data_IF_399139590979
#
_entry.id   IF_399139590979
#
_cell.length_a   1.000
_cell.length_b   1.000
_cell.length_c   1.000
_cell.angle_alpha   90.00
_cell.angle_beta   90.00
_cell.angle_gamma   90.00
#
_symmetry.space_group_name_H-M   'P 1'
#
loop_
_entity.id
_entity.type
_entity.pdbx_description
1 polymer ?
#
# COMPACT_ATOMS: atom_id res chain seq x y z
N UNK A 1 42.94 23.37 -19.33
CA UNK A 1 42.83 23.24 -17.93
C UNK A 1 42.03 22.69 -17.40
N UNK A 2 42.66 21.57 -16.14
CA UNK A 2 42.25 20.72 -15.22
C UNK A 2 41.00 20.89 -14.99
N UNK A 3 39.68 20.50 -14.62
CA UNK A 3 38.94 20.62 -13.50
C UNK A 3 38.62 19.14 -12.63
N UNK A 4 39.79 19.28 -11.53
CA UNK A 4 39.33 18.77 -10.40
C UNK A 4 38.06 18.91 -9.94
N UNK A 5 36.93 17.31 -9.65
CA UNK A 5 35.70 17.59 -8.90
C UNK A 5 36.36 18.07 -7.44
N UNK A 6 35.39 19.06 -6.43
CA UNK A 6 35.52 19.36 -5.55
C UNK A 6 34.72 18.26 -4.43
N UNK A 7 35.37 17.79 -3.84
CA UNK A 7 34.89 16.52 -2.95
C UNK A 7 33.41 16.79 -2.32
N UNK A 8 33.24 15.17 -2.52
CA UNK A 8 31.58 15.13 -1.75
C UNK A 8 32.85 13.97 -0.23
N UNK A 9 32.55 14.58 0.48
CA UNK A 9 32.70 14.30 1.70
C UNK A 9 31.01 14.61 2.48
N UNK A 10 30.65 13.77 1.83
CA UNK A 10 29.15 13.03 2.75
C UNK A 10 29.54 12.09 3.81
N UNK A 11 29.61 12.44 4.93
CA UNK A 11 29.41 11.68 6.32
C UNK A 11 27.69 11.05 5.86
N UNK A 12 27.83 9.58 5.72
CA UNK A 12 26.49 9.08 5.98
C UNK A 12 26.18 8.90 7.00
N UNK A 13 25.23 10.00 7.48
CA UNK A 13 24.33 9.75 8.18
C UNK A 13 23.80 8.07 8.94
N UNK A 14 24.03 7.88 9.83
CA UNK A 14 23.38 6.47 9.86
C UNK A 14 21.82 6.21 9.77
N UNK A 15 21.51 5.53 8.72
CA UNK A 15 19.45 5.91 8.74
C UNK A 15 19.40 5.37 10.31
N UNK A 16 18.89 6.61 11.12
CA UNK A 16 18.04 6.35 11.76
C UNK A 16 16.53 5.66 11.92
N UNK A 17 16.54 4.55 11.99
CA UNK A 17 14.97 3.29 11.32
C UNK A 17 14.20 3.58 12.39
N UNK A 18 13.16 4.12 12.42
CA UNK A 18 11.90 4.51 13.36
C UNK A 18 11.90 3.45 14.43
N UNK A 19 12.54 2.68 14.10
CA UNK A 19 13.49 1.12 15.19
C UNK A 19 13.50 1.52 15.96
N UNK A 20 14.80 2.31 15.74
CA UNK A 20 16.24 2.79 16.62
C UNK A 20 15.61 3.32 17.93
N UNK A 21 14.39 4.26 17.43
CA UNK A 21 13.74 5.46 18.41
C UNK A 21 12.51 4.30 18.99
N UNK A 22 12.35 3.63 18.56
CA UNK A 22 10.90 2.63 18.88
C UNK A 22 11.06 1.36 19.91
N UNK A 23 12.65 0.91 19.36
CA UNK A 23 12.68 -0.86 19.76
C UNK A 23 13.41 -0.67 21.27
N UNK A 24 13.86 0.53 21.77
CA UNK A 24 12.78 0.81 23.63
C UNK A 24 12.17 1.29 24.22
N UNK A 25 10.89 0.87 23.39
CA UNK A 25 9.61 0.92 23.89
C UNK A 25 8.41 -0.13 23.54
N UNK A 26 8.89 -0.82 22.30
CA UNK A 26 7.38 -1.44 21.77
C UNK A 26 7.57 -2.73 21.61
N UNK A 27 9.11 -3.32 21.32
CA UNK A 27 9.10 -5.09 21.67
C UNK A 27 8.73 -5.73 22.82
N UNK A 28 9.11 -5.12 23.96
CA UNK A 28 8.96 -5.30 24.88
C UNK A 28 7.57 -5.09 25.56
N UNK A 29 6.64 -4.48 24.83
CA UNK A 29 5.41 -4.10 25.54
C UNK A 29 4.16 -4.90 25.71
N UNK A 30 4.19 -5.79 24.21
CA UNK A 30 3.08 -6.49 23.76
C UNK A 30 2.87 -7.70 24.76
N UNK A 31 4.23 -8.08 25.37
CA UNK A 31 4.23 -9.21 26.66
C UNK A 31 4.06 -8.86 27.94
N UNK A 32 4.21 -7.52 28.28
CA UNK A 32 4.00 -7.10 29.57
C UNK A 32 3.38 -5.73 29.87
N UNK A 33 1.50 -5.84 28.49
CA UNK A 33 0.85 -5.27 29.44
C UNK A 33 0.66 -6.55 30.99
N UNK A 34 0.54 -5.75 32.39
CA UNK A 34 -0.32 -6.56 33.19
C UNK A 34 -1.01 -6.74 32.53
N UNK A 35 -1.56 -8.51 32.75
CA UNK A 35 -2.71 -8.87 32.91
C UNK A 35 -4.01 -8.73 33.58
N UNK A 36 -4.07 -7.38 32.34
CA UNK A 36 -5.46 -6.31 33.42
C UNK A 36 -6.54 -6.53 33.89
N UNK A 37 -6.05 -6.93 35.72
CA UNK A 37 -6.85 -7.70 36.50
C UNK A 37 -7.68 -8.14 35.51
N UNK A 38 -8.13 -9.66 35.55
CA UNK A 38 -9.39 -10.20 34.85
C UNK A 38 -10.41 -9.10 35.57
N UNK A 39 -11.02 -8.03 35.15
CA UNK A 39 -12.15 -7.49 36.09
C UNK A 39 -13.28 -8.52 36.76
N UNK A 40 -12.94 -8.77 37.73
CA UNK A 40 -13.81 -9.73 38.43
C UNK A 40 -15.22 -9.57 38.32
N UNK A 41 -15.52 -11.09 37.36
CA UNK A 41 -16.83 -10.89 37.30
C UNK A 41 -17.02 -10.52 35.86
N UNK A 42 -16.04 -10.16 34.74
CA UNK A 42 -16.02 -10.20 33.37
C UNK A 42 -16.36 -11.47 32.95
N UNK A 43 -17.49 -11.40 31.93
CA UNK A 43 -17.47 -12.81 31.27
C UNK A 43 -16.38 -13.49 30.19
N UNK A 44 -16.69 -14.59 29.80
CA UNK A 44 -15.25 -15.03 28.79
C UNK A 44 -15.83 -14.38 27.52
N UNK A 45 -16.57 -13.88 27.24
CA UNK A 45 -17.26 -13.98 25.81
C UNK A 45 -16.43 -11.91 25.65
N UNK A 46 -16.25 -11.23 26.68
CA UNK A 46 -16.20 -9.92 26.26
C UNK A 46 -14.54 -10.10 26.44
N UNK A 47 -13.77 -11.07 27.18
CA UNK A 47 -12.54 -11.36 27.39
C UNK A 47 -11.66 -12.04 26.42
N UNK A 48 -12.77 -12.84 25.49
CA UNK A 48 -12.38 -13.48 23.92
C UNK A 48 -12.28 -12.16 23.17
N UNK A 49 -13.68 -11.12 23.02
CA UNK A 49 -13.24 -9.99 21.46
C UNK A 49 -12.05 -9.44 22.26
N UNK A 50 -11.54 -9.24 23.28
CA UNK A 50 -10.31 -8.19 23.50
C UNK A 50 -8.98 -8.73 22.89
N UNK A 51 -8.76 -10.48 23.34
CA UNK A 51 -7.92 -10.95 23.01
C UNK A 51 -7.85 -10.92 21.60
N UNK A 52 -8.73 -10.99 20.75
CA UNK A 52 -8.75 -11.41 19.44
C UNK A 52 -8.61 -10.16 18.89
N UNK A 53 -9.06 -8.89 19.14
CA UNK A 53 -8.94 -7.60 18.72
C UNK A 53 -7.06 -7.27 18.83
N UNK A 54 -6.78 -7.46 20.55
CA UNK A 54 -4.85 -8.00 20.68
C UNK A 54 -4.68 -8.20 19.88
N UNK A 55 -4.32 -9.71 18.89
CA UNK A 55 -3.60 -10.40 18.50
C UNK A 55 -4.11 -10.08 16.91
N UNK A 56 -4.83 -9.07 16.54
CA UNK A 56 -5.40 -8.88 15.09
C UNK A 56 -4.72 -7.43 15.03
N UNK A 57 -4.83 -6.63 16.02
CA UNK A 57 -3.92 -5.18 16.00
C UNK A 57 -2.61 -5.68 16.30
N UNK A 58 -1.76 -6.68 16.66
CA UNK A 58 -0.36 -7.04 16.83
C UNK A 58 0.03 -7.59 15.65
N UNK A 59 -0.73 -8.02 15.15
CA UNK A 59 -0.24 -8.67 13.59
C UNK A 59 -0.18 -7.91 12.42
N UNK A 60 -1.56 -6.35 12.45
CA UNK A 60 -1.50 -5.53 11.89
C UNK A 60 0.03 -4.35 11.98
N UNK A 61 0.34 -4.03 13.27
CA UNK A 61 1.44 -3.60 13.84
C UNK A 61 2.73 -3.57 13.45
N UNK A 62 2.74 -5.06 12.68
CA UNK A 62 3.59 -5.70 12.52
C UNK A 62 4.03 -5.55 10.50
N UNK A 63 3.23 -5.43 10.12
CA UNK A 63 2.70 -4.79 8.65
C UNK A 63 3.30 -3.27 8.40
N UNK A 64 3.24 -2.51 9.79
CA UNK A 64 3.30 -1.15 9.48
C UNK A 64 4.48 -0.61 8.82
N UNK A 65 5.38 -0.96 9.12
CA UNK A 65 7.07 -0.93 8.82
C UNK A 65 7.29 -1.11 7.03
N UNK A 66 7.15 -3.02 6.90
CA UNK A 66 7.38 -2.77 5.45
C UNK A 66 6.34 -2.26 4.41
N UNK A 67 5.15 -2.15 5.19
CA UNK A 67 4.29 -1.23 4.20
C UNK A 67 4.61 0.29 3.59
N UNK A 68 5.54 0.85 4.81
CA UNK A 68 6.22 1.70 4.24
C UNK A 68 7.35 1.69 3.91
N UNK A 69 8.36 0.94 4.37
CA UNK A 69 9.52 1.06 3.94
C UNK A 69 9.64 0.37 2.42
N UNK A 70 9.01 -0.70 1.94
CA UNK A 70 9.50 -1.28 0.76
C UNK A 70 9.52 -0.84 -0.34
N UNK A 71 7.69 -0.11 -0.37
CA UNK A 71 7.62 0.70 -1.48
C UNK A 71 9.55 1.92 -1.78
N UNK A 72 9.19 3.02 -0.48
CA UNK A 72 10.10 3.96 -0.48
C UNK A 72 11.71 3.08 -1.13
N UNK A 73 12.03 2.34 -0.77
CA UNK A 73 13.11 1.04 -1.22
C UNK A 73 13.01 0.59 -2.46
N UNK A 74 11.96 0.72 -3.04
CA UNK A 74 11.48 0.25 -4.53
C UNK A 74 11.61 1.44 -5.15
N UNK A 75 11.13 2.22 -4.76
CA UNK A 75 11.17 3.80 -5.26
C UNK A 75 12.36 4.57 -5.74
N UNK A 76 13.45 4.17 -4.66
CA UNK A 76 14.18 4.48 -4.93
C UNK A 76 15.46 3.33 -5.80
N UNK A 77 15.05 2.38 -5.59
CA UNK A 77 16.15 1.13 -6.57
C UNK A 77 15.13 1.90 -8.22
N UNK A 78 14.05 1.12 -8.73
CA UNK A 78 13.71 2.02 -9.76
C UNK A 78 13.91 3.84 -9.91
N UNK A 79 14.40 4.29 -9.90
CA UNK A 79 14.47 5.81 -10.02
C UNK A 79 16.43 6.00 -10.15
N UNK A 80 17.37 4.61 -9.68
CA UNK A 80 18.20 4.70 -9.62
C UNK A 80 18.70 3.67 -10.89
N UNK A 81 17.80 2.67 -11.84
CA UNK A 81 18.16 1.93 -12.76
C UNK A 81 17.15 2.80 -13.88
N UNK A 82 15.97 2.92 -13.72
CA UNK A 82 15.02 4.01 -14.60
C UNK A 82 14.75 2.93 -15.68
N UNK A 83 14.32 1.93 -16.09
CA UNK A 83 13.47 1.31 -16.96
C UNK A 83 13.35 1.84 -17.70
N UNK A 84 13.93 2.39 -19.33
CA UNK A 84 13.28 2.89 -20.04
C UNK A 84 12.61 2.19 -21.45
N UNK A 85 11.38 2.13 -22.11
CA UNK A 85 10.82 2.12 -22.95
C UNK A 85 11.06 2.70 -23.95
N UNK A 86 12.12 2.09 -24.84
CA UNK A 86 12.25 3.05 -26.23
C UNK A 86 11.33 2.93 -27.44
N UNK A 87 11.28 4.62 -27.55
CA UNK A 87 10.46 5.08 -28.75
C UNK A 87 11.65 4.97 -29.74
N UNK A 88 10.85 4.06 -31.04
CA UNK A 88 11.37 4.00 -32.61
C UNK A 88 12.05 5.14 -33.19
N UNK A 89 10.67 6.49 -32.96
CA UNK A 89 10.59 7.49 -33.81
C UNK A 89 11.88 8.71 -32.89
N UNK A 90 12.76 8.22 -32.08
CA UNK A 90 13.42 8.71 -31.15
C UNK A 90 13.32 8.96 -30.14
N UNK A 91 14.32 8.49 -28.68
CA UNK A 91 13.73 9.11 -27.21
C UNK A 91 13.45 7.71 -26.53
N UNK A 92 12.98 7.50 -25.43
CA UNK A 92 12.61 6.43 -24.30
C UNK A 92 11.21 7.30 -23.40
N UNK A 93 10.79 6.36 -22.97
CA UNK A 93 9.48 6.59 -21.91
C UNK A 93 10.10 5.73 -20.69
N UNK A 94 10.03 6.20 -19.55
CA UNK A 94 10.22 5.97 -18.14
C UNK A 94 8.74 5.19 -17.79
N UNK A 95 9.38 3.76 -17.61
CA UNK A 95 8.31 3.31 -16.81
C UNK A 95 8.17 3.51 -15.57
N UNK A 96 8.18 4.32 -14.72
CA UNK A 96 7.89 5.31 -13.88
C UNK A 96 6.10 6.53 -14.25
N UNK A 97 6.20 6.16 -15.24
CA UNK A 97 5.20 7.13 -15.88
C UNK A 97 3.36 6.31 -16.11
N UNK A 98 3.79 4.90 -15.60
CA UNK A 98 2.80 3.95 -16.10
C UNK A 98 2.38 3.09 -17.23
N UNK A 99 1.45 2.00 -17.23
CA UNK A 99 1.76 1.49 -18.65
C UNK A 99 0.47 1.65 -19.50
N UNK A 100 -0.02 2.83 -18.70
CA UNK A 100 -1.38 3.09 -19.83
C UNK A 100 -0.52 4.23 -20.19
N UNK A 101 -0.31 5.11 -19.64
CA UNK A 101 0.66 6.44 -20.39
C UNK A 101 1.66 6.20 -21.51
N UNK A 102 2.27 4.96 -20.72
CA UNK A 102 3.31 4.38 -22.04
C UNK A 102 2.77 3.77 -23.01
N UNK A 103 1.71 3.33 -23.30
CA UNK A 103 0.96 2.22 -24.62
C UNK A 103 0.59 3.20 -25.34
N UNK A 104 -0.31 4.23 -24.83
CA UNK A 104 -0.87 5.78 -25.50
C UNK A 104 0.32 6.43 -26.21
N UNK A 105 1.53 6.64 -25.32
CA UNK A 105 2.54 7.74 -26.09
C UNK A 105 2.83 7.18 -26.89
N UNK A 106 3.23 5.48 -27.51
CA UNK A 106 3.83 4.83 -28.40
C UNK A 106 2.65 5.04 -29.56
N UNK A 107 1.17 4.86 -29.42
CA UNK A 107 0.28 4.81 -30.05
C UNK A 107 0.03 6.15 -30.81
N UNK A 108 0.42 7.13 -30.14
CA UNK A 108 0.20 8.44 -30.27
C UNK A 108 1.49 9.39 -31.54
N UNK A 109 2.68 8.41 -31.23
CA UNK A 109 3.58 8.53 -31.95
C UNK A 109 3.88 8.25 -33.03
N UNK A 110 3.38 6.70 -33.04
CA UNK A 110 3.07 6.22 -34.39
C UNK A 110 1.23 6.78 -35.20
N UNK A 111 0.91 7.24 -35.04
CA UNK A 111 -0.65 7.84 -35.28
C UNK A 111 0.56 9.36 -35.94
N UNK A 112 0.52 10.27 -35.30
CA UNK A 112 1.88 11.06 -36.18
C UNK A 112 2.37 10.66 -37.47
N UNK A 113 3.31 9.79 -37.25
CA UNK A 113 3.92 9.34 -38.03
C UNK A 113 2.94 8.68 -39.84
N UNK A 114 2.05 8.21 -39.59
CA UNK A 114 0.73 7.94 -40.20
C UNK A 114 0.10 9.02 -40.96
N UNK A 115 0.03 10.23 -40.01
CA UNK A 115 -0.17 11.18 -40.93
C UNK A 115 0.38 11.99 -42.28
N UNK A 116 2.30 11.37 -41.51
CA UNK A 116 3.09 12.05 -42.76
C UNK A 116 2.96 10.58 -44.09
N UNK A 117 2.92 10.04 -43.84
CA UNK A 117 2.15 8.95 -44.77
C UNK A 117 1.42 8.61 -45.56
N UNK A 118 -0.02 9.93 -44.95
CA UNK A 118 -0.90 10.49 -46.01
C UNK A 118 -0.15 11.50 -47.10
N UNK A 119 0.59 12.25 -46.64
CA UNK A 119 1.20 12.94 -47.21
C UNK A 119 1.82 12.45 -48.93
N UNK A 120 2.96 11.49 -48.58
CA UNK A 120 3.75 10.57 -49.75
C UNK A 120 2.78 9.70 -50.20
N UNK A 121 1.62 9.61 -49.94
CA UNK A 121 0.33 8.63 -50.77
C UNK A 121 0.12 9.22 -52.01
N UNK A 122 0.12 10.89 -52.11
CA UNK A 122 -0.28 11.38 -53.23
C UNK A 122 0.82 11.77 -54.23
N UNK A 123 2.40 11.53 -53.81
CA UNK A 123 2.83 11.57 -54.76
C UNK A 123 3.91 10.36 -55.25
N UNK A 124 3.65 9.06 -54.18
CA UNK A 124 4.10 7.40 -54.37
C UNK A 124 3.15 6.87 -53.48
N UNK A 125 2.10 6.20 -54.29
CA UNK A 125 1.44 5.21 -53.73
C UNK A 125 2.00 4.07 -52.93
N UNK A 126 2.78 3.26 -53.94
CA UNK A 126 3.88 2.10 -53.48
C UNK A 126 4.84 2.30 -52.50
N UNK A 127 5.25 3.64 -52.43
CA UNK A 127 6.21 4.31 -50.90
C UNK A 127 5.19 4.35 -50.08
N UNK A 128 4.21 4.73 -50.28
CA UNK A 128 2.98 5.32 -48.59
C UNK A 128 2.94 3.90 -48.50
N UNK A 129 2.18 2.84 -48.80
CA UNK A 129 1.84 1.29 -48.90
C UNK A 129 3.15 0.40 -47.79
N UNK A 130 4.34 0.66 -48.52
CA UNK A 130 5.30 0.15 -47.66
C UNK A 130 5.79 0.99 -46.52
N UNK A 131 5.88 2.02 -46.47
CA UNK A 131 5.89 2.90 -45.13
C UNK A 131 5.23 2.52 -44.44
N UNK A 132 3.65 2.34 -44.60
CA UNK A 132 1.99 1.65 -43.52
C UNK A 132 2.72 0.53 -43.17
N UNK A 133 2.62 -0.84 -43.93
CA UNK A 133 3.25 -1.95 -43.68
C UNK A 133 4.65 -1.67 -42.78
N UNK A 134 5.58 -0.75 -42.81
CA UNK A 134 7.05 -0.51 -41.23
C UNK A 134 5.96 -0.26 -40.47
N UNK A 135 5.30 0.78 -40.19
CA UNK A 135 4.90 1.59 -39.14
C UNK A 135 3.90 0.50 -38.34
N UNK A 136 3.09 -0.09 -39.04
CA UNK A 136 2.40 -0.94 -37.88
C UNK A 136 3.11 -1.89 -37.34
N UNK A 137 4.39 -2.64 -38.57
CA UNK A 137 4.79 -3.59 -37.85
C UNK A 137 5.91 -3.54 -36.60
N UNK A 138 6.33 -1.95 -36.71
CA UNK A 138 7.34 -0.95 -35.67
C UNK A 138 6.41 -0.89 -34.39
N UNK A 139 5.36 -0.17 -34.42
CA UNK A 139 4.23 -0.25 -33.61
C UNK A 139 3.60 -1.17 -32.76
N UNK A 140 3.83 -2.52 -33.61
CA UNK A 140 3.31 -3.60 -32.68
C UNK A 140 4.71 -4.20 -32.06
N UNK A 141 5.85 -3.98 -32.28
CA UNK A 141 6.91 -4.34 -31.70
C UNK A 141 7.26 -3.59 -30.49
N UNK A 142 6.89 -2.49 -30.77
CA UNK A 142 7.33 -1.47 -29.43
C UNK A 142 6.14 -1.79 -28.65
N UNK A 143 4.98 -2.03 -28.60
CA UNK A 143 4.00 -2.34 -27.75
C UNK A 143 4.44 -3.76 -26.81
N UNK A 144 4.95 -4.62 -28.08
CA UNK A 144 5.57 -5.98 -27.35
C UNK A 144 6.77 -5.67 -26.48
N UNK A 145 7.51 -5.53 -27.07
CA UNK A 145 8.55 -4.62 -26.07
C UNK A 145 8.23 -3.91 -24.88
N UNK A 146 7.73 -2.81 -24.76
CA UNK A 146 6.70 -2.36 -23.80
C UNK A 146 6.24 -3.03 -22.32
N UNK A 147 5.54 -4.15 -23.27
CA UNK A 147 4.53 -5.12 -22.11
C UNK A 147 5.66 -6.01 -21.48
N UNK A 148 7.23 -6.48 -22.48
CA UNK A 148 7.78 -6.95 -21.55
C UNK A 148 8.67 -6.52 -20.90
N UNK A 149 8.86 -5.23 -21.17
CA UNK A 149 10.06 -4.20 -20.23
C UNK A 149 8.42 -4.31 -18.72
N UNK A 150 7.71 -3.98 -18.84
CA UNK A 150 6.42 -4.10 -17.57
C UNK A 150 6.51 -5.08 -17.33
N UNK A 151 6.47 -6.17 -17.67
CA UNK A 151 6.20 -7.78 -16.69
C UNK A 151 7.76 -7.91 -16.20
N UNK A 152 8.93 -7.29 -16.79
CA UNK A 152 9.80 -7.39 -16.09
C UNK A 152 10.27 -6.95 -14.69
N UNK A 153 9.91 -5.49 -14.77
CA UNK A 153 9.25 -4.61 -13.70
C UNK A 153 8.65 -5.24 -12.46
N UNK A 154 7.39 -5.72 -12.84
CA UNK A 154 6.44 -6.52 -11.78
C UNK A 154 7.41 -7.28 -11.41
N UNK A 155 8.05 -8.17 -11.93
CA UNK A 155 8.52 -9.49 -11.45
C UNK A 155 9.51 -9.09 -10.37
N UNK A 156 10.48 -7.96 -10.63
CA UNK A 156 11.02 -7.11 -9.56
C UNK A 156 10.39 -6.38 -8.64
N UNK A 157 9.58 -6.13 -8.97
CA UNK A 157 8.12 -5.20 -7.59
C UNK A 157 8.15 -6.57 -6.76
N UNK A 158 7.45 -7.63 -7.69
CA UNK A 158 7.39 -8.95 -6.81
C UNK A 158 8.49 -9.53 -6.03
N UNK A 159 9.67 -9.91 -6.81
CA UNK A 159 11.05 -9.64 -6.03
C UNK A 159 11.21 -9.22 -4.49
N UNK A 160 11.24 -7.83 -4.73
CA UNK A 160 11.33 -6.52 -3.76
C UNK A 160 10.40 -6.77 -2.75
N UNK A 161 9.56 -7.51 -2.44
CA UNK A 161 8.54 -7.32 -1.74
C UNK A 161 6.86 -6.48 -1.74
N UNK A 162 7.04 -5.97 -2.57
CA UNK A 162 5.76 -4.65 -2.39
C UNK A 162 4.79 -5.17 -2.37
N UNK A 163 4.25 -5.67 -3.57
CA UNK A 163 2.87 -6.34 -3.12
C UNK A 163 2.82 -7.58 -2.39
N UNK A 164 3.65 -7.91 -2.04
CA UNK A 164 3.25 -8.71 -0.91
C UNK A 164 2.88 -7.97 0.77
N UNK A 165 4.18 -6.79 0.86
CA UNK A 165 3.98 -5.99 1.87
C UNK A 165 2.65 -5.22 1.70
N UNK A 166 2.00 -4.62 0.73
CA UNK A 166 1.37 -4.04 0.57
C UNK A 166 0.01 -5.04 0.71
N UNK A 167 -0.37 -6.20 0.03
CA UNK A 167 -0.99 -7.13 0.67
C UNK A 167 -1.67 -7.65 2.21
N UNK A 168 -0.22 -7.83 2.59
CA UNK A 168 0.12 -8.46 4.29
C UNK A 168 -0.73 -6.91 5.11
N UNK A 169 -0.18 -6.05 4.45
CA UNK A 169 -1.22 -4.36 5.15
C UNK A 169 -2.64 -4.30 5.35
N UNK A 170 -3.25 -4.27 4.19
CA UNK A 170 -4.74 -4.96 3.65
C UNK A 170 -5.41 -5.42 4.02
N UNK A 171 -4.56 -6.87 4.31
CA UNK A 171 -5.62 -8.06 5.25
C UNK A 171 -5.92 -7.82 6.38
N UNK A 172 -4.35 -7.45 7.24
CA UNK A 172 -4.29 -7.28 8.78
C UNK A 172 -5.05 -6.17 9.26
N UNK A 173 -5.22 -5.14 8.62
CA UNK A 173 -5.89 -4.09 8.72
C UNK A 173 -7.39 -4.20 8.79
N UNK A 174 -8.30 -5.09 7.77
CA UNK A 174 -9.70 -5.75 7.49
C UNK A 174 -9.81 -6.40 8.71
N UNK A 175 -8.69 -7.48 9.68
CA UNK A 175 -9.12 -8.00 10.17
C UNK A 175 -9.09 -7.71 11.89
N UNK A 176 -8.02 -6.38 11.91
CA UNK A 176 -8.09 -5.26 13.24
C UNK A 176 -9.53 -4.45 13.04
N UNK A 177 -9.63 -4.30 11.73
CA UNK A 177 -10.83 -3.35 11.73
C UNK A 177 -11.92 -3.98 12.45
N UNK A 178 -12.57 -5.55 11.59
CA UNK A 178 -13.99 -6.30 12.29
C UNK A 178 -13.68 -6.69 13.40
N UNK A 179 -11.73 -6.96 13.88
CA UNK A 179 -11.98 -7.45 15.78
C UNK A 179 -12.47 -6.38 16.38
N UNK A 180 -12.20 -4.93 16.10
CA UNK A 180 -12.22 -3.75 16.70
C UNK A 180 -13.90 -3.43 16.92
N UNK A 181 -14.44 -3.88 15.47
CA UNK A 181 -15.97 -3.70 15.60
C UNK A 181 -16.35 -4.29 16.12
N UNK A 182 -16.33 -6.30 16.05
CA UNK A 182 -16.75 -6.53 17.08
C UNK A 182 -16.52 -6.73 18.34
N UNK A 183 -15.80 -6.24 19.34
CA UNK A 183 -15.57 -5.46 20.14
C UNK A 183 -16.36 -4.39 20.57
N UNK A 184 -16.01 -3.35 20.10
CA UNK A 184 -17.50 -1.98 20.41
C UNK A 184 -18.94 -2.58 20.06
N UNK A 185 -19.44 -2.68 18.97
CA UNK A 185 -20.47 -3.56 18.77
C UNK A 185 -20.94 -4.98 19.62
N UNK A 186 -20.23 -5.68 20.55
CA UNK A 186 -20.98 -5.81 21.69
C UNK A 186 -21.81 -5.95 22.54
N UNK A 187 -23.04 -6.12 22.65
CA UNK A 187 -23.63 -6.23 23.71
C UNK A 187 -23.47 -6.37 25.41
N UNK A 188 -23.03 -5.31 26.13
CA UNK A 188 -22.31 -6.24 27.45
C UNK A 188 -23.38 -6.25 28.60
N UNK A 189 -23.95 -7.32 29.01
CA UNK A 189 -24.73 -7.81 29.76
C UNK A 189 -24.44 -7.00 31.07
N UNK A 190 -23.52 -6.67 31.60
CA UNK A 190 -22.74 -6.42 33.14
C UNK A 190 -22.09 -5.37 33.22
N UNK A 191 -21.96 -4.64 34.31
CA UNK A 191 -21.10 -3.45 34.00
C UNK A 191 -19.49 -3.82 34.49
N UNK A 192 -19.05 -4.90 34.68
CA UNK A 192 -17.69 -5.73 34.69
C UNK A 192 -17.46 -5.78 33.43
N UNK A 193 -18.30 -6.12 32.15
CA UNK A 193 -18.17 -6.24 31.09
C UNK A 193 -17.75 -4.97 30.29
N UNK A 194 -18.54 -3.96 31.09
CA UNK A 194 -18.59 -2.61 30.50
C UNK A 194 -16.95 -1.68 30.87
N UNK A 195 -16.75 -2.27 32.06
CA UNK A 195 -15.69 -2.16 32.63
C UNK A 195 -14.43 -2.13 31.96
N UNK A 196 -14.19 -3.98 32.03
CA UNK A 196 -13.05 -4.56 31.05
C UNK A 196 -13.09 -4.26 29.89
N UNK A 197 -14.07 -3.73 29.29
CA UNK A 197 -14.14 -3.38 28.03
C UNK A 197 -13.70 -1.58 27.58
N UNK A 198 -14.11 -0.64 28.28
CA UNK A 198 -13.88 0.51 28.52
C UNK A 198 -12.32 0.64 28.88
N UNK A 199 -11.87 -0.10 30.06
CA UNK A 199 -10.28 -0.79 30.37
C UNK A 199 -9.28 -0.78 29.16
N UNK A 200 -9.82 -1.57 28.78
CA UNK A 200 -8.71 -1.74 27.24
C UNK A 200 -8.60 -0.71 26.19
N UNK A 201 -9.85 -0.23 25.90
CA UNK A 201 -9.75 1.24 24.96
C UNK A 201 -9.05 2.23 25.57
N UNK A 202 -9.26 2.02 26.49
CA UNK A 202 -8.13 3.43 27.79
C UNK A 202 -6.46 3.14 27.53
N UNK A 203 -6.58 1.51 27.73
CA UNK A 203 -5.39 1.20 28.04
C UNK A 203 -4.35 1.46 26.98
N UNK A 204 -4.95 1.29 25.45
CA UNK A 204 -3.63 1.60 24.65
C UNK A 204 -3.93 3.22 23.79
N UNK A 205 -3.31 3.81 23.76
CA UNK A 205 -3.37 5.58 22.95
C UNK A 205 -4.09 5.30 21.36
N UNK A 206 -3.62 4.35 20.57
CA UNK A 206 -3.68 3.85 19.32
C UNK A 206 -5.05 3.64 19.10
N UNK A 207 -5.56 2.40 20.08
CA UNK A 207 -6.52 1.53 20.26
C UNK A 207 -7.92 2.74 20.74
N UNK A 208 -7.45 3.61 21.78
CA UNK A 208 -8.38 4.63 21.96
C UNK A 208 -8.63 5.36 20.69
N UNK A 209 -7.60 5.98 20.15
CA UNK A 209 -7.59 7.28 19.16
C UNK A 209 -8.56 6.51 18.00
N UNK A 210 -8.72 5.54 17.32
CA UNK A 210 -9.28 4.33 16.12
C UNK A 210 -10.67 4.58 16.68
N UNK A 211 -11.10 4.03 18.29
CA UNK A 211 -12.46 4.00 18.57
C UNK A 211 -13.30 5.78 18.55
N UNK A 212 -12.02 6.60 19.00
CA UNK A 212 -12.74 8.22 18.91
C UNK A 212 -12.57 8.99 17.80
N UNK A 213 -11.94 8.60 16.97
CA UNK A 213 -11.42 9.50 15.72
C UNK A 213 -12.40 8.66 14.18
N UNK A 214 -12.41 8.05 14.67
CA UNK A 214 -13.63 6.77 13.32
C UNK A 214 -15.05 6.68 14.09
N UNK A 215 -15.84 7.83 13.62
CA UNK A 215 -17.63 7.74 14.12
C UNK A 215 -18.40 6.30 13.96
N UNK A 216 -17.44 5.59 13.51
CA UNK A 216 -18.58 4.29 13.47
C UNK A 216 -18.16 3.37 14.65
N UNK A 217 -17.17 3.18 14.90
CA UNK A 217 -16.40 2.39 16.22
C UNK A 217 -17.27 3.10 17.72
N UNK A 218 -17.44 4.91 17.07
CA UNK A 218 -17.61 5.26 18.81
C UNK A 218 -19.17 5.32 18.51
N UNK A 219 -20.19 5.11 17.69
CA UNK A 219 -21.34 5.25 17.74
C UNK A 219 -21.66 3.53 17.96
N UNK A 220 -21.37 3.09 17.63
CA UNK A 220 -21.62 1.04 17.93
C UNK A 220 -20.63 1.36 19.04
N UNK A 221 -20.13 1.93 19.91
CA UNK A 221 -19.61 1.86 21.39
C UNK A 221 -20.80 2.33 22.21
N UNK A 222 -21.39 3.31 22.26
CA UNK A 222 -22.28 4.35 22.43
C UNK A 222 -23.72 3.73 22.54
N UNK A 223 -24.19 2.84 21.31
CA UNK A 223 -25.55 2.61 21.15
C UNK A 223 -25.39 1.15 21.93
N UNK A 224 -24.12 0.53 21.91
CA UNK A 224 -24.81 -1.19 22.68
C UNK A 224 -24.34 -0.38 24.38
N UNK A 225 -23.62 0.63 24.94
CA UNK A 225 -23.87 1.28 25.86
C UNK A 225 -24.75 1.40 26.66
N UNK A 226 -25.87 2.27 25.38
CA UNK A 226 -27.50 2.64 25.91
C UNK A 226 -28.37 1.96 25.51
N UNK A 227 -28.00 0.26 25.10
CA UNK A 227 -29.00 -0.80 25.39
C UNK A 227 -29.83 -0.90 24.00
N UNK A 228 -29.18 0.58 23.10
CA UNK A 228 -30.04 0.19 21.92
C UNK A 228 -29.25 -0.71 21.02
N UNK A 229 -29.72 -1.73 20.44
CA UNK A 229 -29.22 -2.99 19.70
C UNK A 229 -28.89 -2.37 18.27
N UNK A 230 -27.89 -2.87 17.68
CA UNK A 230 -27.82 -2.79 16.31
C UNK A 230 -28.29 -3.58 15.28
N UNK A 231 -28.84 -2.67 14.78
CA UNK A 231 -29.86 -2.76 13.64
C UNK A 231 -29.53 -3.22 12.33
N UNK A 232 -27.79 -3.43 12.40
CA UNK A 232 -27.12 -3.88 11.17
C UNK A 232 -26.39 -4.71 11.32
N UNK A 233 -26.51 -5.45 12.68
CA UNK A 233 -25.82 -6.91 13.05
C UNK A 233 -26.07 -7.96 12.18
N UNK A 234 -26.91 -7.89 11.09
CA UNK A 234 -27.61 -9.02 10.28
C UNK A 234 -27.42 -8.84 8.56
N UNK A 235 -26.37 -8.12 8.53
CA UNK A 235 -25.81 -8.03 7.34
C UNK A 235 -24.29 -8.21 6.90
N UNK A 236 -23.49 -8.82 8.08
CA UNK A 236 -22.19 -9.06 7.59
C UNK A 236 -21.72 -10.60 6.98
#
# INVERSE_FOLDING_TARGET
MRNDPIGANGEAMPAITRRAVLATGAAAAVSALPRAARSEGASDKIMALIEAHRAAFAAWYETLDPADELPRAYARDLNARMPLVPCDLGGAIGVDMGREYVREAIASAFAKSREVVETYRRMDPLLAEAMEATLRTREAQNQALADRIFADEQKHRDKFGVDAAERAYVETDKAQAAALWNLCAHYCETLADERARAAYVFADKRVREMVLLEPEYCEALLQTTAGIPDDNAGEA
#
